data_IF_704830472626
#
_entry.id   IF_704830472626
#
_cell.length_a   1.000
_cell.length_b   1.000
_cell.length_c   1.000
_cell.angle_alpha   90.00
_cell.angle_beta   90.00
_cell.angle_gamma   90.00
#
_symmetry.space_group_name_H-M   'P 1'
#
loop_
_entity.id
_entity.type
_entity.pdbx_description
1 polymer ?
#
# COMPACT_ATOMS: atom_id res chain seq x y z
N UNK A 1 9.57 -76.80 -21.94
CA UNK A 1 10.31 -75.10 -22.07
C UNK A 1 9.43 -74.20 -22.83
N UNK A 2 8.69 -74.44 -23.46
CA UNK A 2 8.12 -73.33 -24.18
C UNK A 2 6.65 -72.53 -23.64
N UNK A 3 6.19 -73.49 -22.64
CA UNK A 3 5.07 -72.58 -21.53
C UNK A 3 5.58 -70.99 -20.90
N UNK A 4 6.40 -71.09 -20.43
CA UNK A 4 7.42 -70.06 -19.67
C UNK A 4 7.81 -68.84 -20.38
N UNK A 5 7.76 -68.86 -21.83
CA UNK A 5 8.53 -67.48 -22.34
C UNK A 5 7.31 -66.99 -22.78
N UNK A 6 6.04 -67.56 -23.15
CA UNK A 6 5.17 -66.71 -23.80
C UNK A 6 4.61 -65.86 -22.04
N UNK A 7 5.02 -66.20 -21.27
CA UNK A 7 4.34 -65.45 -20.04
C UNK A 7 4.98 -64.69 -19.69
N UNK A 8 6.44 -64.53 -19.63
CA UNK A 8 7.21 -63.54 -19.36
C UNK A 8 7.14 -62.61 -20.81
N UNK A 9 6.76 -62.73 -22.24
CA UNK A 9 6.63 -62.13 -23.17
C UNK A 9 5.73 -61.19 -22.72
N UNK A 10 4.46 -61.92 -22.37
CA UNK A 10 3.39 -60.89 -22.05
C UNK A 10 3.52 -60.04 -21.05
N UNK A 11 3.78 -60.30 -19.48
CA UNK A 11 4.50 -59.44 -18.85
C UNK A 11 5.20 -58.65 -19.08
N UNK A 12 5.88 -58.71 -19.95
CA UNK A 12 7.08 -57.75 -20.74
C UNK A 12 6.47 -56.55 -21.64
N UNK A 13 5.32 -57.49 -22.63
CA UNK A 13 4.45 -56.32 -22.92
C UNK A 13 3.56 -55.37 -22.36
N UNK A 14 3.05 -55.73 -21.20
CA UNK A 14 1.80 -54.91 -20.53
C UNK A 14 2.96 -54.14 -19.49
N UNK A 15 4.00 -54.32 -19.45
CA UNK A 15 5.18 -53.33 -18.54
C UNK A 15 5.38 -52.50 -19.43
N UNK A 16 5.69 -52.35 -20.70
CA UNK A 16 6.20 -51.56 -21.84
C UNK A 16 5.01 -50.90 -22.19
N UNK A 17 3.89 -51.40 -22.19
CA UNK A 17 2.44 -50.55 -22.44
C UNK A 17 2.25 -49.37 -21.27
N UNK A 18 2.37 -50.05 -19.90
CA UNK A 18 2.13 -49.04 -18.70
C UNK A 18 3.48 -48.12 -18.84
N UNK A 19 4.61 -48.71 -19.17
CA UNK A 19 5.40 -47.25 -18.93
C UNK A 19 5.37 -46.34 -20.56
N UNK A 20 4.41 -46.74 -22.01
CA UNK A 20 3.87 -45.65 -22.58
C UNK A 20 3.04 -45.20 -22.34
N UNK A 21 2.15 -45.27 -21.21
CA UNK A 21 0.97 -44.50 -20.82
C UNK A 21 1.64 -43.69 -19.61
N UNK A 22 2.40 -44.00 -18.62
CA UNK A 22 3.07 -42.98 -17.98
C UNK A 22 3.81 -41.83 -18.75
N UNK A 23 4.31 -42.19 -19.50
CA UNK A 23 5.02 -40.97 -20.73
C UNK A 23 4.34 -40.31 -21.44
N UNK A 24 3.34 -40.69 -21.87
CA UNK A 24 1.81 -40.21 -22.21
C UNK A 24 1.17 -39.22 -21.18
N UNK A 25 0.74 -39.49 -19.87
CA UNK A 25 0.16 -39.14 -19.08
C UNK A 25 1.61 -37.64 -18.78
N UNK A 26 2.68 -38.17 -18.59
CA UNK A 26 3.54 -37.08 -17.96
C UNK A 26 3.87 -36.02 -19.23
N UNK A 27 3.75 -36.51 -20.30
CA UNK A 27 3.92 -35.58 -21.54
C UNK A 27 2.46 -34.68 -21.98
N UNK A 28 1.69 -35.28 -21.21
CA UNK A 28 0.30 -34.34 -21.01
C UNK A 28 0.24 -33.64 -20.33
N UNK A 29 0.92 -33.54 -19.13
CA UNK A 29 0.78 -32.71 -17.91
C UNK A 29 1.81 -31.87 -17.88
N UNK A 30 3.02 -31.99 -18.46
CA UNK A 30 3.59 -30.86 -19.26
C UNK A 30 3.02 -30.12 -20.31
N UNK A 31 2.39 -30.87 -21.15
CA UNK A 31 1.79 -29.87 -21.78
C UNK A 31 0.81 -28.59 -21.30
N UNK A 32 -0.04 -29.15 -20.59
CA UNK A 32 -1.42 -28.59 -19.32
C UNK A 32 -0.65 -27.45 -18.84
N UNK A 33 0.79 -27.64 -18.27
CA UNK A 33 1.37 -26.70 -17.33
C UNK A 33 2.04 -25.81 -18.44
N UNK A 34 2.67 -25.94 -19.77
CA UNK A 34 2.82 -25.16 -20.31
C UNK A 34 2.27 -24.08 -21.16
N UNK A 35 1.18 -25.00 -21.22
CA UNK A 35 -0.22 -23.91 -22.06
C UNK A 35 -0.58 -23.33 -20.41
N UNK A 36 -0.61 -23.61 -19.63
CA UNK A 36 -1.08 -22.68 -18.60
C UNK A 36 0.27 -21.44 -17.74
N UNK A 37 1.20 -21.85 -18.02
CA UNK A 37 2.06 -20.97 -17.36
C UNK A 37 2.54 -19.86 -18.39
N UNK A 38 1.89 -19.93 -19.53
CA UNK A 38 1.66 -18.73 -20.60
C UNK A 38 1.19 -18.12 -20.67
N UNK A 39 -0.36 -18.44 -20.48
CA UNK A 39 -1.65 -17.39 -20.84
C UNK A 39 -2.32 -16.83 -19.06
N UNK A 40 -1.43 -17.26 -18.15
CA UNK A 40 -1.76 -16.62 -16.50
C UNK A 40 -1.73 -14.86 -16.80
N UNK A 41 -0.75 -15.01 -17.55
CA UNK A 41 -0.05 -13.48 -17.23
C UNK A 41 -0.64 -12.04 -18.58
N UNK A 42 -1.59 -12.56 -19.03
CA UNK A 42 -1.32 -11.21 -19.95
C UNK A 42 -3.23 -11.75 -20.36
N UNK A 43 -4.22 -11.68 -19.67
CA UNK A 43 -5.83 -11.77 -19.73
C UNK A 43 -6.76 -10.95 -19.24
N UNK A 44 -6.36 -9.81 -18.08
CA UNK A 44 -7.51 -9.26 -17.52
C UNK A 44 -7.98 -7.41 -18.07
N UNK A 45 -7.75 -7.42 -19.37
CA UNK A 45 -8.44 -6.42 -19.88
C UNK A 45 -9.85 -6.82 -20.65
N UNK A 46 -11.52 -6.91 -20.75
CA UNK A 46 -12.26 -6.76 -21.47
C UNK A 46 -12.21 -5.61 -22.74
N UNK A 47 -11.22 -5.86 -23.95
CA UNK A 47 -11.68 -4.36 -24.64
C UNK A 47 -13.18 -5.11 -25.68
N UNK A 48 -14.05 -4.75 -24.54
CA UNK A 48 -15.10 -4.86 -25.10
C UNK A 48 -15.89 -3.86 -26.22
N UNK A 49 -16.07 -3.49 -27.41
CA UNK A 49 -16.50 -2.99 -28.25
C UNK A 49 -17.76 -2.14 -27.90
N UNK A 50 -17.67 -0.65 -28.57
CA UNK A 50 -18.70 0.41 -28.59
C UNK A 50 -19.88 -0.99 -30.29
N UNK A 51 -21.18 -0.87 -28.77
CA UNK A 51 -22.15 -1.08 -29.60
C UNK A 51 -23.77 0.62 -29.33
N UNK A 52 -23.49 1.14 -30.69
CA UNK A 52 -24.50 2.28 -30.00
C UNK A 52 -25.92 1.66 -30.45
N UNK A 53 -25.90 1.63 -28.68
CA UNK A 53 -27.69 1.97 -28.65
C UNK A 53 -28.08 3.03 -29.30
N UNK A 54 -28.58 3.26 -29.80
CA UNK A 54 -29.98 4.22 -30.03
C UNK A 54 -31.04 4.82 -29.38
N UNK A 55 -30.79 5.51 -28.48
CA UNK A 55 -31.91 6.27 -27.94
C UNK A 55 -32.43 6.70 -28.34
N UNK A 56 -33.67 7.22 -28.76
CA UNK A 56 -34.14 8.30 -29.48
C UNK A 56 -34.53 9.90 -28.60
N UNK A 57 -34.57 10.51 -28.99
CA UNK A 57 -35.24 11.67 -28.37
C UNK A 57 -37.00 11.75 -28.71
N UNK A 58 -37.93 11.43 -27.88
CA UNK A 58 -39.01 11.61 -28.06
C UNK A 58 -39.51 13.35 -27.84
N UNK A 59 -39.31 14.03 -28.93
CA UNK A 59 -40.13 15.41 -29.37
C UNK A 59 -41.96 15.39 -28.93
N UNK A 60 -42.50 15.77 -28.38
CA UNK A 60 -43.95 16.40 -28.19
C UNK A 60 -44.15 17.52 -28.88
N UNK A 61 -44.93 17.56 -29.86
CA UNK A 61 -45.04 18.88 -30.48
C UNK A 61 -46.53 18.92 -30.80
N UNK A 62 -47.26 19.22 -30.86
CA UNK A 62 -47.90 20.84 -31.10
C UNK A 62 -49.20 20.78 -30.75
N UNK A 63 -49.17 22.85 -30.63
CA UNK A 63 -50.74 22.98 -30.49
C UNK A 63 -50.05 24.72 -30.21
N UNK A 64 -50.17 25.70 -31.08
CA UNK A 64 -51.07 26.40 -32.21
C UNK A 64 -51.92 27.83 -30.84
N UNK A 65 -51.57 29.01 -31.21
CA UNK A 65 -51.93 30.04 -32.15
C UNK A 65 -52.16 31.35 -31.90
N UNK A 66 -51.49 32.88 -32.09
CA UNK A 66 -52.46 33.82 -32.98
C UNK A 66 -51.44 35.01 -32.07
N UNK A 67 -50.74 35.74 -33.31
CA UNK A 67 -51.42 37.36 -33.97
C UNK A 67 -50.94 38.72 -33.36
N UNK A 68 -50.23 39.32 -33.82
CA UNK A 68 -49.71 40.52 -34.39
C UNK A 68 -50.56 41.19 -33.71
N UNK A 69 -49.94 42.65 -33.61
CA UNK A 69 -48.90 43.98 -33.78
C UNK A 69 -48.61 44.85 -32.74
N UNK A 70 -48.33 46.32 -33.18
CA UNK A 70 -47.32 46.66 -32.81
C UNK A 70 -47.44 48.02 -32.24
N UNK A 71 -46.32 48.74 -31.44
CA UNK A 71 -46.51 50.29 -31.19
C UNK A 71 -44.98 50.11 -31.11
N UNK A 72 -44.55 51.69 -32.35
CA UNK A 72 -43.60 52.11 -32.69
C UNK A 72 -43.25 53.35 -30.82
N UNK A 73 -41.62 53.21 -30.60
CA UNK A 73 -41.14 55.10 -30.94
C UNK A 73 -39.97 55.10 -31.40
N UNK A 74 -39.71 55.27 -32.69
CA UNK A 74 -38.61 56.25 -33.12
C UNK A 74 -37.72 57.39 -32.67
N UNK A 75 -36.39 57.11 -32.84
CA UNK A 75 -35.39 57.97 -32.38
C UNK A 75 -34.12 58.14 -33.64
N UNK A 76 -34.52 59.43 -34.25
CA UNK A 76 -33.70 59.74 -35.27
C UNK A 76 -32.20 59.68 -34.70
N UNK A 77 -31.63 59.26 -36.07
CA UNK A 77 -30.30 59.67 -35.66
C UNK A 77 -29.32 59.31 -37.21
N UNK A 78 -29.37 60.76 -38.40
CA UNK A 78 -28.76 60.84 -39.28
C UNK A 78 -27.20 60.12 -39.53
N UNK A 79 -27.64 59.68 -41.04
CA UNK A 79 -26.41 59.11 -41.81
C UNK A 79 -25.46 60.12 -42.14
N UNK A 80 -24.09 59.97 -41.74
CA UNK A 80 -23.04 60.55 -42.65
C UNK A 80 -22.00 59.75 -43.05
N UNK A 81 -21.84 59.72 -44.21
CA UNK A 81 -21.03 58.77 -45.02
C UNK A 81 -19.60 59.06 -44.44
N UNK A 82 -18.71 58.15 -44.74
CA UNK A 82 -18.19 56.92 -45.73
C UNK A 82 -16.46 55.92 -44.94
N UNK A 83 -16.92 55.19 -44.82
CA UNK A 83 -15.95 54.34 -44.40
C UNK A 83 -15.24 53.45 -45.45
N UNK A 84 -14.14 53.43 -45.74
CA UNK A 84 -12.80 53.09 -46.27
C UNK A 84 -13.68 51.39 -47.15
N UNK A 85 -13.16 51.54 -48.63
CA UNK A 85 -12.75 49.85 -49.10
C UNK A 85 -11.43 49.70 -48.47
N UNK A 86 -11.40 48.03 -48.02
CA UNK A 86 -10.87 47.10 -48.84
C UNK A 86 -9.20 47.67 -48.77
N UNK A 87 -8.59 46.66 -47.47
CA UNK A 87 -6.87 46.19 -47.41
C UNK A 87 -6.80 44.92 -46.55
N UNK A 88 -6.65 43.67 -47.04
CA UNK A 88 -6.44 42.88 -46.43
C UNK A 88 -5.42 42.68 -45.96
N UNK A 89 -5.40 42.36 -43.96
CA UNK A 89 -4.88 42.18 -43.40
C UNK A 89 -4.84 40.95 -42.60
N UNK A 90 -4.00 39.76 -43.42
CA UNK A 90 -4.52 38.20 -42.77
C UNK A 90 -3.32 38.45 -41.27
N UNK A 91 -4.37 38.41 -40.11
CA UNK A 91 -3.24 38.17 -39.45
C UNK A 91 -3.05 36.68 -38.85
N UNK A 92 -1.95 36.59 -38.91
CA UNK A 92 -1.25 35.42 -38.69
C UNK A 92 -1.69 35.21 -36.97
N UNK A 93 -2.88 34.47 -36.52
CA UNK A 93 -2.84 33.85 -35.41
C UNK A 93 -1.87 33.14 -34.67
N UNK A 94 -0.71 33.88 -33.85
CA UNK A 94 0.62 33.14 -33.30
C UNK A 94 -0.47 32.24 -32.13
N UNK A 95 -0.55 31.20 -32.30
CA UNK A 95 -1.08 30.14 -31.30
C UNK A 95 0.11 30.21 -30.29
N UNK A 96 -0.28 31.11 -29.11
CA UNK A 96 0.88 31.10 -27.41
C UNK A 96 0.59 29.36 -27.37
N UNK A 97 1.69 28.39 -27.83
CA UNK A 97 1.63 27.21 -26.80
C UNK A 97 2.16 27.57 -25.38
N UNK A 98 1.06 27.68 -24.44
CA UNK A 98 1.18 27.80 -23.20
C UNK A 98 1.63 26.41 -22.78
N UNK A 99 3.06 26.00 -22.24
CA UNK A 99 3.80 24.86 -21.51
C UNK A 99 3.66 24.67 -20.57
N UNK A 100 2.78 25.24 -19.63
CA UNK A 100 2.55 25.78 -18.19
C UNK A 100 1.80 24.17 -18.16
N UNK A 101 2.79 22.66 -17.40
CA UNK A 101 1.80 21.99 -16.93
C UNK A 101 0.46 22.68 -16.12
N UNK A 102 -0.37 22.81 -16.11
CA UNK A 102 -1.28 22.79 -15.07
C UNK A 102 -1.52 21.52 -14.45
N UNK A 103 -0.82 21.39 -13.71
CA UNK A 103 -1.39 19.95 -12.35
C UNK A 103 -2.45 21.20 -11.68
N UNK A 104 -3.27 20.74 -12.31
CA UNK A 104 -4.56 20.98 -11.56
C UNK A 104 -4.55 19.64 -10.68
N UNK A 105 -4.41 19.89 -9.65
CA UNK A 105 -4.32 18.71 -8.13
C UNK A 105 -5.38 18.54 -7.79
N UNK A 106 -6.64 17.83 -8.57
CA UNK A 106 -7.74 17.51 -8.12
C UNK A 106 -8.53 16.16 -9.06
N UNK A 107 -7.87 14.82 -8.16
CA UNK A 107 -8.69 13.78 -8.39
C UNK A 107 -8.14 12.88 -7.36
N UNK A 108 -8.95 13.95 -6.11
CA UNK A 108 -9.80 13.68 -5.40
C UNK A 108 -10.30 12.46 -5.40
N UNK A 109 -10.25 10.50 -6.05
CA UNK A 109 -11.44 9.83 -6.18
C UNK A 109 -13.12 9.94 -5.11
N UNK A 110 -14.05 10.54 -5.70
CA UNK A 110 -15.17 11.26 -4.63
C UNK A 110 -15.25 9.80 -4.34
N UNK A 111 -15.57 9.34 -3.22
CA UNK A 111 -16.73 8.42 -2.61
C UNK A 111 -17.83 8.27 -3.48
N UNK A 112 -17.70 7.25 -4.07
CA UNK A 112 -19.09 6.85 -4.76
C UNK A 112 -20.42 7.09 -4.18
N UNK A 113 -21.28 8.33 -4.36
CA UNK A 113 -22.45 8.08 -3.82
C UNK A 113 -23.49 7.28 -4.25
N UNK A 114 -23.94 6.22 -3.31
CA UNK A 114 -24.96 5.45 -3.47
C UNK A 114 -25.99 5.10 -3.05
N UNK A 115 -26.92 5.39 -3.49
CA UNK A 115 -28.26 6.07 -2.51
C UNK A 115 -28.75 4.91 -1.38
N UNK A 116 -28.20 3.84 -1.51
CA UNK A 116 -28.55 3.00 -0.30
C UNK A 116 -27.38 2.66 0.86
N UNK A 117 -25.95 2.64 0.31
CA UNK A 117 -24.89 2.79 0.73
C UNK A 117 -24.34 3.75 1.90
N UNK A 118 -24.67 3.83 2.79
CA UNK A 118 -23.71 5.00 3.53
C UNK A 118 -22.29 5.14 3.81
N UNK A 119 -21.72 3.71 4.56
CA UNK A 119 -20.75 3.25 5.40
C UNK A 119 -20.36 2.12 5.24
N UNK A 120 -19.15 1.41 4.61
CA UNK A 120 -18.73 0.10 4.74
C UNK A 120 -17.89 0.31 5.94
N UNK A 121 -17.88 -0.31 7.24
CA UNK A 121 -17.22 -0.91 8.26
C UNK A 121 -15.68 -1.37 8.10
N UNK A 122 -14.49 -0.79 8.67
CA UNK A 122 -13.25 -1.69 8.16
C UNK A 122 -13.55 -3.08 8.70
N UNK A 123 -12.84 -4.23 7.68
CA UNK A 123 -12.79 -5.32 8.11
C UNK A 123 -11.81 -6.06 9.44
N UNK A 124 -10.66 -5.02 9.39
CA UNK A 124 -10.24 -5.09 10.91
C UNK A 124 -10.34 -3.89 11.64
N UNK A 125 -11.03 -4.17 12.19
CA UNK A 125 -11.14 -2.50 13.65
C UNK A 125 -9.74 -2.66 14.23
N UNK A 126 -9.57 -1.51 14.18
CA UNK A 126 -8.40 -0.72 14.84
C UNK A 126 -8.42 -0.46 16.16
N UNK A 127 -6.81 -0.92 16.84
CA UNK A 127 -7.23 -1.20 18.26
C UNK A 127 -7.07 -0.24 19.03
N UNK A 128 -7.52 0.52 20.02
CA UNK A 128 -7.98 1.36 20.83
C UNK A 128 -6.19 1.68 21.41
N UNK A 129 -5.83 3.16 20.78
CA UNK A 129 -4.64 3.44 22.09
C UNK A 129 -4.38 4.92 22.27
N UNK A 130 -3.95 5.32 23.34
CA UNK A 130 -4.47 6.27 24.58
C UNK A 130 -3.40 7.17 23.65
N UNK A 131 -3.17 8.50 23.59
CA UNK A 131 -2.10 9.04 23.27
C UNK A 131 -0.65 9.39 24.12
N UNK A 132 -1.20 8.83 25.25
CA UNK A 132 -0.14 9.08 26.55
C UNK A 132 1.07 7.77 25.81
N UNK A 133 0.26 6.52 26.02
CA UNK A 133 1.12 5.02 25.62
C UNK A 133 1.86 5.66 23.81
N UNK A 134 1.15 5.83 23.04
CA UNK A 134 2.09 6.31 21.83
C UNK A 134 2.84 7.44 21.87
N UNK A 135 2.82 7.84 23.00
CA UNK A 135 3.73 9.21 23.24
C UNK A 135 5.21 8.88 24.06
N UNK A 136 4.89 7.97 25.09
CA UNK A 136 5.68 7.43 25.98
C UNK A 136 6.26 6.20 25.61
N UNK A 137 6.00 5.09 25.11
CA UNK A 137 5.65 3.67 25.22
C UNK A 137 6.51 3.53 23.76
N UNK A 138 6.39 4.29 23.00
CA UNK A 138 7.00 4.09 21.44
C UNK A 138 8.36 5.39 20.79
N UNK A 139 9.08 4.03 21.17
CA UNK A 139 10.40 4.91 20.37
C UNK A 139 10.86 3.77 19.14
N UNK A 140 12.11 4.80 18.72
CA UNK A 140 13.02 4.22 18.17
C UNK A 140 13.87 2.87 18.71
N UNK A 141 14.25 1.89 18.10
CA UNK A 141 15.11 0.57 18.59
C UNK A 141 15.40 -0.13 17.76
N UNK A 142 16.21 -0.69 17.61
CA UNK A 142 16.80 -1.11 16.91
C UNK A 142 17.60 -2.56 17.45
N UNK A 143 17.06 -4.27 16.99
CA UNK A 143 17.62 -5.30 16.68
C UNK A 143 19.13 -6.03 16.45
N UNK A 144 19.64 -5.76 17.35
CA UNK A 144 20.92 -6.27 16.64
C UNK A 144 21.06 -7.56 16.11
N UNK A 145 21.57 -8.13 14.79
CA UNK A 145 21.30 -9.01 14.03
C UNK A 145 21.94 -10.31 14.97
N UNK A 146 21.40 -11.57 15.16
CA UNK A 146 22.06 -12.49 15.84
C UNK A 146 23.10 -13.13 14.92
N UNK A 147 22.13 -14.07 13.87
CA UNK A 147 22.57 -15.22 13.09
C UNK A 147 22.69 -14.81 11.74
N UNK A 148 23.22 -15.13 10.87
CA UNK A 148 23.13 -15.14 9.03
C UNK A 148 22.15 -14.77 8.14
N UNK A 149 21.00 -15.10 8.49
CA UNK A 149 19.74 -14.59 8.22
C UNK A 149 19.28 -13.11 8.46
N UNK A 150 19.61 -13.01 9.61
CA UNK A 150 19.60 -11.57 10.13
C UNK A 150 20.13 -10.56 9.40
N UNK A 151 21.89 -11.05 9.38
CA UNK A 151 22.93 -10.01 8.51
C UNK A 151 22.27 -9.98 7.13
N UNK A 152 21.48 -10.53 6.73
CA UNK A 152 21.28 -10.73 5.39
C UNK A 152 19.84 -9.50 5.26
N UNK A 153 18.97 -9.79 6.14
CA UNK A 153 17.92 -9.02 6.26
C UNK A 153 18.45 -7.64 6.68
N UNK A 154 19.10 -7.39 7.32
CA UNK A 154 19.21 -5.94 7.72
C UNK A 154 20.32 -5.31 6.85
N UNK A 155 21.29 -6.39 6.28
CA UNK A 155 21.91 -5.90 4.43
C UNK A 155 20.85 -5.27 3.30
N UNK A 156 19.95 -6.21 3.40
CA UNK A 156 19.27 -6.13 2.16
C UNK A 156 18.25 -4.44 2.47
N UNK A 157 17.71 -4.47 3.69
CA UNK A 157 16.76 -2.97 4.17
C UNK A 157 17.95 -1.49 4.18
N UNK A 158 18.98 -2.07 4.75
CA UNK A 158 20.05 -0.64 4.16
C UNK A 158 20.44 -0.34 2.94
N UNK A 159 20.34 -1.72 2.21
CA UNK A 159 20.75 -1.58 0.88
C UNK A 159 19.04 -0.98 -0.42
N UNK A 160 18.30 -1.15 0.55
CA UNK A 160 16.94 -0.39 -0.37
C UNK A 160 16.98 0.96 0.41
N UNK A 161 17.15 1.06 1.57
CA UNK A 161 16.95 2.32 2.04
C UNK A 161 18.10 3.12 1.25
N UNK A 162 19.51 2.99 0.73
CA UNK A 162 20.28 4.13 -0.09
C UNK A 162 19.69 3.92 -0.74
N UNK A 163 19.08 3.08 -2.31
CA UNK A 163 18.94 2.94 -3.32
C UNK A 163 17.76 3.93 -3.55
N UNK A 164 16.50 4.07 -2.34
CA UNK A 164 15.42 5.08 -2.63
C UNK A 164 16.10 6.26 -2.04
N UNK A 165 16.18 6.33 -0.88
CA UNK A 165 17.00 7.72 -0.31
C UNK A 165 17.86 8.40 -1.19
N UNK A 166 19.00 7.54 -2.27
CA UNK A 166 19.16 7.76 -3.70
C UNK A 166 18.02 8.51 -5.03
N UNK A 167 17.75 7.28 -5.39
CA UNK A 167 16.37 7.75 -6.41
C UNK A 167 15.29 8.72 -5.57
N UNK A 168 15.27 9.11 -4.19
CA UNK A 168 14.52 10.09 -4.39
C UNK A 168 14.82 11.50 -4.15
N UNK A 169 16.45 11.53 -3.63
CA UNK A 169 16.91 12.54 -3.19
C UNK A 169 17.15 12.80 -1.74
N UNK A 170 16.19 11.87 -1.11
CA UNK A 170 15.99 12.65 0.44
C UNK A 170 17.25 12.63 1.30
N UNK A 171 17.35 13.84 1.85
CA UNK A 171 18.54 14.51 2.84
C UNK A 171 17.64 14.69 4.14
N UNK A 172 17.75 14.26 5.35
CA UNK A 172 17.08 14.64 6.41
C UNK A 172 18.67 14.97 7.55
N UNK A 173 18.59 16.76 7.80
CA UNK A 173 19.42 17.28 8.17
C UNK A 173 19.43 16.60 9.99
N UNK A 174 19.09 15.92 10.24
CA UNK A 174 19.15 15.30 11.82
C UNK A 174 19.95 13.91 11.63
N UNK A 175 20.62 14.09 12.93
CA UNK A 175 21.82 13.02 13.61
C UNK A 175 21.00 11.48 13.89
N UNK A 176 20.89 10.76 13.23
CA UNK A 176 20.01 9.73 13.73
C UNK A 176 20.41 9.40 15.05
N UNK A 177 19.53 9.30 15.79
CA UNK A 177 20.28 9.01 17.16
C UNK A 177 20.78 7.13 16.92
N UNK A 178 22.37 7.73 17.55
CA UNK A 178 23.48 6.44 17.40
C UNK A 178 23.28 5.63 18.75
N UNK A 179 22.39 5.63 19.49
CA UNK A 179 21.87 5.13 21.05
C UNK A 179 20.32 5.07 21.35
N UNK A 180 19.65 3.78 21.44
CA UNK A 180 18.58 3.19 21.15
C UNK A 180 18.35 3.95 22.74
N UNK A 181 17.84 4.97 22.73
CA UNK A 181 16.94 5.90 23.77
C UNK A 181 17.25 7.44 24.04
N UNK A 182 18.17 7.53 23.68
CA UNK A 182 18.13 9.04 23.71
C UNK A 182 17.59 10.21 22.48
N UNK A 183 16.79 11.22 23.52
CA UNK A 183 16.26 12.20 22.91
C UNK A 183 17.22 13.52 22.12
N UNK A 184 18.31 13.26 21.43
CA UNK A 184 19.78 13.98 20.54
C UNK A 184 18.88 14.95 19.99
N UNK A 185 19.23 16.41 20.91
CA UNK A 185 18.98 17.31 20.44
C UNK A 185 19.58 17.78 18.98
N UNK A 186 18.99 18.00 18.00
CA UNK A 186 19.50 18.21 16.49
C UNK A 186 20.13 19.58 16.07
N UNK A 187 21.87 19.30 16.33
CA UNK A 187 22.82 20.47 15.74
C UNK A 187 21.93 21.39 14.56
N UNK A 188 21.47 22.45 14.27
CA UNK A 188 21.27 23.31 13.02
C UNK A 188 22.17 24.04 12.71
N UNK A 189 22.60 23.69 11.24
CA UNK A 189 23.63 23.99 10.21
C UNK A 189 23.35 24.31 9.00
N UNK A 190 22.14 23.60 8.06
CA UNK A 190 22.03 23.26 6.56
C UNK A 190 20.74 23.84 6.16
N UNK A 191 20.08 24.16 5.56
CA UNK A 191 18.74 24.57 5.10
C UNK A 191 17.85 23.49 4.89
N UNK A 192 17.30 23.47 5.55
CA UNK A 192 15.87 22.47 5.57
C UNK A 192 15.50 22.21 4.48
N UNK A 193 15.55 20.48 4.10
CA UNK A 193 15.36 19.99 2.63
C UNK A 193 14.15 19.46 2.59
N UNK A 194 13.09 18.99 3.79
CA UNK A 194 11.67 18.47 3.95
C UNK A 194 11.00 19.35 4.04
N UNK A 195 9.99 19.10 2.91
CA UNK A 195 8.64 19.84 2.77
C UNK A 195 7.67 18.85 3.02
N UNK A 196 6.69 19.24 3.71
CA UNK A 196 4.92 18.30 3.28
C UNK A 196 4.69 17.74 2.31
N UNK A 197 4.91 18.09 1.45
CA UNK A 197 4.96 17.70 -0.20
C UNK A 197 5.92 16.85 -0.37
N UNK A 198 7.40 16.80 0.37
CA UNK A 198 8.12 15.40 -0.03
C UNK A 198 7.92 14.18 1.14
N UNK A 199 7.43 14.74 2.22
CA UNK A 199 7.24 13.93 3.37
C UNK A 199 5.87 13.44 2.74
N UNK A 200 4.92 13.74 2.16
CA UNK A 200 3.99 12.70 1.51
C UNK A 200 4.19 11.78 0.53
N UNK A 201 5.18 12.27 -0.74
CA UNK A 201 5.32 11.79 -1.55
C UNK A 201 6.34 10.28 -1.26
N UNK A 202 6.78 10.86 0.19
CA UNK A 202 7.91 9.67 0.25
C UNK A 202 7.01 8.38 0.99
N UNK A 203 5.59 8.75 2.07
CA UNK A 203 4.49 7.89 2.66
C UNK A 203 3.94 7.35 1.60
N UNK A 204 3.55 7.77 0.90
CA UNK A 204 2.69 7.47 -0.28
C UNK A 204 3.34 6.06 -1.37
N UNK A 205 4.50 6.23 -1.46
CA UNK A 205 5.51 5.36 -1.88
C UNK A 205 5.50 4.29 -0.92
N UNK A 206 6.22 4.45 0.18
CA UNK A 206 6.50 3.59 0.85
C UNK A 206 5.23 2.85 1.30
N UNK A 207 4.42 3.16 1.59
CA UNK A 207 3.19 2.67 2.54
C UNK A 207 2.37 1.98 0.94
N UNK A 208 2.71 2.50 -0.74
CA UNK A 208 2.44 1.32 -1.57
C UNK A 208 2.85 0.15 -1.34
N UNK A 209 4.12 -0.32 -0.91
CA UNK A 209 4.91 -1.15 -0.80
C UNK A 209 4.71 -1.80 0.11
N UNK A 210 4.39 -1.66 1.62
CA UNK A 210 4.83 -1.77 2.76
C UNK A 210 3.46 -2.95 2.87
N UNK A 211 2.12 -2.71 2.77
CA UNK A 211 0.93 -3.84 2.49
C UNK A 211 1.07 -5.12 2.04
N UNK A 212 1.95 -5.09 1.27
CA UNK A 212 2.80 -6.55 0.37
C UNK A 212 3.23 -7.90 1.16
N UNK A 213 4.10 -7.07 2.06
CA UNK A 213 4.95 -8.81 2.70
C UNK A 213 4.07 -9.71 3.50
N UNK A 214 2.53 -8.71 4.34
CA UNK A 214 1.50 -9.38 5.28
C UNK A 214 0.76 -10.24 4.30
N UNK A 215 0.52 -9.64 3.20
CA UNK A 215 -0.32 -10.25 2.51
C UNK A 215 0.25 -11.59 1.64
N UNK A 216 1.34 -11.54 1.21
CA UNK A 216 2.32 -12.81 0.60
C UNK A 216 2.20 -14.16 1.50
N UNK A 217 2.57 -13.50 2.75
CA UNK A 217 2.71 -14.43 3.82
C UNK A 217 1.23 -15.06 4.42
N UNK A 218 1.11 -14.52 4.49
CA UNK A 218 -0.70 -14.83 4.74
C UNK A 218 -1.12 -15.72 4.04
N UNK A 219 -1.18 -15.49 2.48
CA UNK A 219 -1.68 -16.01 1.23
C UNK A 219 -0.63 -17.50 1.25
N UNK A 220 0.91 -17.68 1.54
CA UNK A 220 1.05 -18.33 1.29
C UNK A 220 1.22 -19.56 2.76
N UNK A 221 0.92 -18.92 3.71
CA UNK A 221 0.40 -19.32 4.50
C UNK A 221 -0.95 -20.08 4.79
N UNK A 222 -1.69 -19.81 4.25
CA UNK A 222 -3.34 -20.05 3.75
C UNK A 222 -2.97 -21.69 2.91
N UNK A 223 -2.72 -20.71 1.95
CA UNK A 223 -2.61 -22.26 0.65
C UNK A 223 -1.58 -23.42 1.95
N UNK A 224 -0.87 -23.44 2.97
CA UNK A 224 -0.11 -24.49 3.29
C UNK A 224 -1.17 -25.09 4.22
N UNK A 225 -1.77 -24.75 4.68
CA UNK A 225 -2.95 -24.83 5.51
C UNK A 225 -4.21 -25.29 4.96
N UNK A 226 -4.20 -25.26 4.04
CA UNK A 226 -5.11 -25.74 3.24
C UNK A 226 -4.48 -27.60 2.54
N UNK A 227 -3.88 -26.79 1.94
CA UNK A 227 -2.41 -28.39 1.18
C UNK A 227 -2.20 -29.43 2.16
N UNK A 228 -2.24 -28.91 3.60
CA UNK A 228 -1.88 -30.13 4.65
C UNK A 228 -3.60 -30.55 5.65
N UNK A 229 -4.48 -29.41 5.36
CA UNK A 229 -5.62 -29.94 5.95
C UNK A 229 -5.02 -29.70 7.71
N UNK A 230 -4.17 -28.62 8.03
CA UNK A 230 -3.63 -27.81 9.27
C UNK A 230 -4.48 -26.67 10.01
N UNK A 231 -4.43 -26.52 11.20
CA UNK A 231 -4.72 -25.43 11.66
C UNK A 231 -3.42 -24.47 11.40
N UNK A 232 -3.66 -23.03 11.20
CA UNK A 232 -2.39 -22.54 11.01
C UNK A 232 -2.05 -21.82 12.44
N UNK A 233 -2.75 -21.86 13.51
CA UNK A 233 -2.50 -21.30 14.57
C UNK A 233 -2.71 -19.53 14.86
N UNK A 234 -3.37 -18.91 14.42
CA UNK A 234 -3.48 -17.30 14.40
C UNK A 234 -2.54 -16.55 13.40
N UNK A 235 -1.29 -17.23 12.52
CA UNK A 235 -0.77 -16.20 11.89
C UNK A 235 -1.27 -15.70 10.77
N UNK A 236 -2.06 -16.17 9.94
CA UNK A 236 -3.02 -15.84 8.84
C UNK A 236 -3.93 -14.55 9.02
N UNK A 237 -4.08 -14.83 9.78
CA UNK A 237 -5.42 -13.23 10.68
C UNK A 237 -4.12 -12.30 10.49
N UNK A 238 -3.54 -12.84 11.72
CA UNK A 238 -2.49 -11.10 11.83
C UNK A 238 -1.61 -10.72 10.58
N UNK A 239 -1.23 -11.50 10.22
CA UNK A 239 -0.72 -11.03 8.51
C UNK A 239 -1.01 -9.87 7.46
N UNK A 240 -2.70 -10.86 7.30
CA UNK A 240 -3.52 -10.03 6.71
C UNK A 240 -4.25 -9.05 6.91
N UNK A 241 -4.44 -8.68 8.74
CA UNK A 241 -4.41 -7.84 9.42
C UNK A 241 -3.36 -6.58 9.22
N UNK A 242 -2.04 -7.11 9.11
CA UNK A 242 -0.74 -5.68 9.27
C UNK A 242 -0.94 -5.45 7.50
N UNK A 243 -1.58 -6.33 6.41
CA UNK A 243 -1.14 -5.57 4.89
C UNK A 243 -2.81 -4.86 5.07
N UNK A 244 -3.44 -5.03 5.96
CA UNK A 244 -4.36 -4.34 5.98
C UNK A 244 -4.69 -3.22 6.50
N UNK A 245 -4.21 -3.38 7.54
CA UNK A 245 -3.51 -1.80 8.41
C UNK A 245 -2.78 -1.11 7.50
N UNK A 246 -1.45 -1.20 6.48
CA UNK A 246 -0.91 -0.34 5.69
C UNK A 246 -1.26 -0.03 4.54
N UNK A 247 -2.16 -0.85 3.98
CA UNK A 247 -3.30 0.05 3.33
C UNK A 247 -4.13 0.90 3.59
N UNK A 248 -4.71 0.83 4.88
CA UNK A 248 -5.12 2.23 5.76
C UNK A 248 -4.11 3.68 5.43
N UNK A 249 -3.02 3.20 5.97
CA UNK A 249 -2.02 4.52 6.08
C UNK A 249 -1.89 4.93 4.80
N UNK A 250 -1.69 3.77 3.39
CA UNK A 250 -1.79 4.55 1.93
C UNK A 250 -2.85 5.45 1.60
N UNK A 251 -4.02 4.76 2.08
CA UNK A 251 -5.23 5.34 1.57
C UNK A 251 -5.81 7.13 2.26
N UNK A 252 -5.43 6.79 3.55
CA UNK A 252 -4.95 7.85 4.08
C UNK A 252 -4.14 9.13 3.51
N UNK A 253 -2.89 8.70 3.27
CA UNK A 253 -1.88 9.86 2.88
C UNK A 253 -2.26 10.11 1.19
N UNK A 254 -3.45 9.29 0.32
CA UNK A 254 -3.62 9.67 -0.77
C UNK A 254 -5.13 10.44 -1.10
N UNK A 255 -5.67 10.72 0.52
CA UNK A 255 -6.23 11.65 0.25
C UNK A 255 -5.69 13.44 0.39
N UNK A 256 -4.39 13.37 0.66
CA UNK A 256 -3.67 14.69 1.24
C UNK A 256 -2.76 14.86 -0.20
N UNK A 257 -2.12 13.35 -0.92
CA UNK A 257 -1.36 13.93 -2.31
C UNK A 257 -1.95 12.97 -3.08
N UNK A 258 -2.02 13.52 -4.38
CA UNK A 258 -2.53 12.99 -5.17
C UNK A 258 -1.05 12.62 -6.18
N UNK A 259 -0.60 11.10 -6.55
CA UNK A 259 0.58 10.86 -7.28
C UNK A 259 0.41 10.61 -8.52
N UNK A 260 1.51 11.84 -9.12
CA UNK A 260 1.53 11.76 -10.51
C UNK A 260 1.96 10.50 -11.37
N UNK A 261 1.67 10.58 -12.66
CA UNK A 261 1.55 9.30 -13.34
C UNK A 261 3.32 8.49 -13.51
N UNK A 262 4.05 9.64 -13.36
CA UNK A 262 5.50 9.02 -13.15
C UNK A 262 5.40 7.67 -11.34
N UNK A 263 4.62 9.04 -10.84
CA UNK A 263 5.16 7.45 -9.62
C UNK A 263 4.13 6.95 -9.54
N UNK A 264 2.97 6.85 -10.16
CA UNK A 264 2.00 5.61 -10.44
C UNK A 264 2.68 4.45 -11.18
N UNK A 265 3.58 4.76 -11.83
CA UNK A 265 4.43 3.95 -12.85
C UNK A 265 5.83 3.34 -12.33
N UNK A 266 6.48 3.69 -11.41
CA UNK A 266 7.19 3.48 -10.29
C UNK A 266 6.22 2.66 -9.63
N UNK A 267 5.26 2.71 -8.66
CA UNK A 267 4.72 1.82 -7.92
C UNK A 267 4.52 0.56 -8.25
N UNK A 268 3.94 0.64 -9.75
CA UNK A 268 3.08 -0.48 -10.66
C UNK A 268 5.09 -1.69 -10.60
N UNK A 269 5.67 -0.70 -11.25
CA UNK A 269 7.21 -1.43 -11.49
C UNK A 269 7.49 -2.37 -9.82
N UNK A 270 7.52 -1.31 -8.50
CA UNK A 270 7.87 -1.76 -7.61
C UNK A 270 7.36 -2.91 -6.78
N UNK A 271 5.78 -2.82 -7.09
CA UNK A 271 5.17 -3.79 -6.55
C UNK A 271 5.51 -5.28 -7.25
N UNK A 272 5.58 -4.56 -8.74
CA UNK A 272 6.27 -5.92 -9.58
C UNK A 272 7.50 -6.69 -8.93
N UNK A 273 7.99 -6.00 -9.00
CA UNK A 273 9.67 -7.01 -8.73
C UNK A 273 9.19 -7.43 -6.77
N UNK A 274 8.99 -6.26 -6.28
CA UNK A 274 8.73 -6.47 -4.67
C UNK A 274 8.11 -7.66 -4.18
N UNK A 275 6.86 -7.66 -4.95
CA UNK A 275 5.55 -8.86 -4.56
C UNK A 275 6.54 -10.16 -5.29
N UNK A 276 7.13 -10.48 -6.48
CA UNK A 276 7.87 -11.92 -6.94
C UNK A 276 8.85 -12.13 -5.90
N UNK A 277 9.87 -10.82 -5.73
CA UNK A 277 11.02 -11.50 -4.72
C UNK A 277 10.57 -11.84 -2.92
N UNK A 278 9.70 -11.57 -2.68
CA UNK A 278 8.93 -11.27 -1.30
C UNK A 278 8.36 -12.78 -1.58
N UNK A 279 7.60 -13.07 -2.27
CA UNK A 279 7.13 -14.32 -2.80
C UNK A 279 8.15 -15.53 -2.58
N UNK A 280 9.11 -15.47 -3.79
CA UNK A 280 9.78 -16.38 -3.80
C UNK A 280 10.63 -16.47 -2.57
N UNK A 281 11.49 -15.38 -1.62
CA UNK A 281 11.74 -15.30 -0.44
C UNK A 281 11.10 -16.16 0.63
N UNK A 282 10.04 -16.14 0.55
CA UNK A 282 9.17 -16.48 1.77
C UNK A 282 9.11 -17.99 1.67
N UNK A 283 9.45 -18.60 0.62
CA UNK A 283 8.85 -20.09 0.27
C UNK A 283 10.76 -20.91 0.91
N UNK A 284 11.57 -19.45 0.77
CA UNK A 284 12.86 -20.11 1.22
C UNK A 284 12.89 -20.09 2.17
N UNK A 285 12.99 -18.80 3.01
CA UNK A 285 12.91 -18.82 4.73
C UNK A 285 11.91 -17.59 4.61
N UNK A 286 10.69 -18.22 5.77
CA UNK A 286 10.14 -17.57 6.40
C UNK A 286 10.33 -16.26 7.34
N UNK A 287 11.34 -16.80 8.34
CA UNK A 287 12.05 -15.94 8.96
C UNK A 287 13.23 -15.16 8.47
N UNK A 288 13.72 -15.17 7.49
CA UNK A 288 14.58 -13.84 6.78
C UNK A 288 13.27 -13.04 6.90
N UNK A 289 12.31 -13.37 5.99
CA UNK A 289 11.41 -12.49 5.59
C UNK A 289 11.01 -11.57 6.94
N UNK A 290 10.37 -11.86 7.67
CA UNK A 290 9.87 -11.34 8.82
C UNK A 290 10.83 -10.93 9.35
N UNK A 291 12.07 -10.86 9.82
CA UNK A 291 13.38 -10.34 10.35
C UNK A 291 13.40 -9.36 9.36
N UNK A 292 13.31 -9.09 7.84
CA UNK A 292 13.84 -8.23 7.17
C UNK A 292 12.16 -6.79 7.23
N UNK A 293 10.72 -7.45 7.10
CA UNK A 293 9.63 -6.90 7.38
C UNK A 293 9.99 -5.32 8.54
N UNK A 294 10.76 -6.67 9.75
CA UNK A 294 10.89 -5.78 10.93
C UNK A 294 11.73 -4.51 10.94
N UNK A 295 13.14 -5.07 10.19
CA UNK A 295 13.79 -3.89 10.20
C UNK A 295 13.33 -3.02 8.84
N UNK A 296 12.63 -3.08 8.14
CA UNK A 296 11.79 -1.94 7.41
C UNK A 296 11.35 -1.44 8.61
N UNK A 297 10.01 -1.84 9.36
CA UNK A 297 9.33 -0.96 10.40
C UNK A 297 10.20 -0.40 11.70
N UNK A 298 11.30 -0.88 11.96
CA UNK A 298 12.13 0.20 12.12
C UNK A 298 12.73 1.10 11.60
N UNK A 299 12.89 1.04 10.75
CA UNK A 299 12.75 2.57 9.86
C UNK A 299 11.81 3.14 9.71
N UNK A 300 10.72 2.72 9.43
CA UNK A 300 9.40 3.45 9.20
C UNK A 300 8.93 4.09 10.72
N UNK A 301 9.39 3.86 11.79
CA UNK A 301 9.07 4.03 13.32
C UNK A 301 10.22 5.45 13.50
N UNK A 302 11.36 5.56 12.88
CA UNK A 302 12.54 6.26 12.83
C UNK A 302 11.89 7.62 11.86
N UNK A 303 11.32 7.00 10.49
CA UNK A 303 11.15 8.09 9.73
C UNK A 303 10.03 9.23 10.45
N UNK A 304 8.43 8.27 10.78
CA UNK A 304 7.47 9.03 11.56
C UNK A 304 8.00 10.24 12.49
N UNK A 305 8.46 9.52 13.48
CA UNK A 305 9.32 10.39 14.59
C UNK A 305 10.06 11.19 13.84
N UNK A 306 11.19 10.87 12.70
CA UNK A 306 11.43 12.77 12.54
C UNK A 306 10.60 13.49 11.77
N UNK A 307 9.37 12.72 11.11
CA UNK A 307 8.49 13.62 10.33
C UNK A 307 7.77 14.17 11.59
N UNK A 308 7.15 13.85 12.65
CA UNK A 308 6.58 14.29 14.26
C UNK A 308 7.71 15.80 14.60
N UNK A 309 9.06 15.24 14.95
CA UNK A 309 9.43 16.11 15.20
C UNK A 309 9.86 17.18 14.22
N UNK A 310 9.77 17.48 12.89
CA UNK A 310 9.87 18.49 12.18
C UNK A 310 8.08 19.03 11.90
N UNK A 311 7.19 18.19 12.36
CA UNK A 311 6.09 19.27 12.93
C UNK A 311 6.08 20.03 14.41
N UNK A 312 6.64 19.28 15.27
CA UNK A 312 6.89 20.23 16.62
C UNK A 312 7.55 21.31 16.73
N UNK A 313 8.88 21.13 15.62
CA UNK A 313 9.99 22.42 15.31
C UNK A 313 9.46 23.10 14.54
N UNK A 314 8.45 22.73 14.14
CA UNK A 314 7.54 24.07 13.19
C UNK A 314 7.76 24.64 11.82
N UNK A 315 8.59 23.40 11.28
CA UNK A 315 9.79 23.56 10.23
C UNK A 315 8.37 23.33 8.84
N UNK A 316 6.76 22.55 8.81
CA UNK A 316 6.71 22.35 8.49
C UNK A 316 5.09 23.28 8.38
N UNK A 317 4.68 24.39 8.22
CA UNK A 317 3.87 25.25 8.94
C UNK A 317 2.44 24.80 8.38
N UNK A 318 2.49 23.97 6.93
CA UNK A 318 0.91 23.93 6.52
C UNK A 318 0.45 22.55 7.28
N UNK A 319 1.10 21.75 8.00
CA UNK A 319 0.76 20.38 8.85
C UNK A 319 0.70 21.19 10.15
N UNK A 320 1.28 22.35 10.23
CA UNK A 320 1.40 22.71 11.91
C UNK A 320 0.44 24.13 12.08
N UNK A 321 -0.73 23.89 10.93
CA UNK A 321 -1.69 25.14 10.85
C UNK A 321 -3.17 25.15 11.35
N UNK A 322 -3.53 25.63 12.53
CA UNK A 322 -4.65 25.13 13.61
C UNK A 322 -6.21 24.77 12.53
N UNK A 323 -6.16 25.07 11.47
CA UNK A 323 -7.14 24.75 10.18
C UNK A 323 -7.17 23.67 9.66
N UNK A 324 -5.79 22.97 9.68
CA UNK A 324 -5.25 22.08 8.97
C UNK A 324 -6.05 20.79 9.72
N UNK A 325 -7.01 20.39 9.12
CA UNK A 325 -7.78 19.02 9.58
C UNK A 325 -7.38 17.74 8.38
N UNK A 326 -6.79 16.11 9.51
CA UNK A 326 -6.63 15.38 8.56
C UNK A 326 -8.26 14.36 8.03
N UNK A 327 -7.59 13.77 6.86
CA UNK A 327 -9.16 12.79 6.26
C UNK A 327 -9.80 12.34 7.19
N UNK A 328 -11.33 12.07 6.67
CA UNK A 328 -12.23 11.62 7.86
C UNK A 328 -11.68 9.89 7.50
N UNK A 329 -11.14 9.82 6.77
CA UNK A 329 -10.72 7.89 6.35
C UNK A 329 -9.79 7.55 7.58
N UNK A 330 -8.93 8.39 7.84
CA UNK A 330 -8.40 8.35 9.28
C UNK A 330 -8.64 8.75 10.72
N UNK A 331 -10.11 10.01 10.74
CA UNK A 331 -10.32 9.77 12.08
C UNK A 331 -11.50 8.63 11.99
N UNK A 332 -12.07 8.00 11.09
CA UNK A 332 -12.88 6.82 11.26
C UNK A 332 -12.25 5.45 11.63
N UNK A 333 -10.84 5.42 10.93
CA UNK A 333 -9.88 3.84 11.33
C UNK A 333 -9.89 4.04 12.75
N UNK A 334 -8.39 4.85 12.87
CA UNK A 334 -8.10 5.04 14.25
C UNK A 334 -9.02 5.57 15.26
N UNK A 335 -10.10 6.50 15.14
CA UNK A 335 -11.01 6.27 16.24
C UNK A 335 -10.86 7.88 16.60
N UNK A 336 -10.37 8.62 16.02
CA UNK A 336 -9.44 10.14 16.55
C UNK A 336 -10.25 10.68 17.10
N UNK A 337 -10.52 11.10 18.48
CA UNK A 337 -11.05 12.24 18.89
C UNK A 337 -10.87 13.89 18.23
N UNK A 338 -12.19 14.40 18.47
CA UNK A 338 -12.51 15.75 17.55
C UNK A 338 -11.14 16.48 18.46
N UNK A 339 -10.93 16.81 19.68
CA UNK A 339 -9.55 17.67 19.79
C UNK A 339 -7.93 17.13 19.76
N UNK A 340 -8.30 16.44 18.98
CA UNK A 340 -7.05 15.36 18.61
C UNK A 340 -7.06 15.29 16.82
N UNK A 341 -6.87 15.98 16.03
CA UNK A 341 -7.21 15.69 14.68
C UNK A 341 -6.13 16.21 13.37
N UNK A 342 -5.52 16.65 14.12
CA UNK A 342 -4.05 17.14 13.71
C UNK A 342 -3.36 16.22 12.85
N UNK A 343 -2.15 16.41 12.06
CA UNK A 343 -1.37 16.18 11.60
C UNK A 343 -0.14 15.13 12.07
N UNK A 344 0.03 15.52 13.34
CA UNK A 344 0.89 15.02 14.28
C UNK A 344 0.69 14.09 15.08
N UNK A 345 -1.12 13.95 15.48
CA UNK A 345 -1.86 13.13 16.20
C UNK A 345 -2.07 11.93 15.38
N UNK A 346 -2.25 12.37 14.04
CA UNK A 346 -2.55 11.03 12.84
C UNK A 346 -0.73 10.21 12.77
N UNK A 347 -0.02 10.71 12.85
CA UNK A 347 1.48 10.37 12.62
C UNK A 347 1.80 9.63 13.94
N UNK A 348 1.52 10.06 15.05
CA UNK A 348 1.60 9.20 15.98
C UNK A 348 0.42 8.12 16.32
N UNK A 349 -0.34 7.84 15.63
CA UNK A 349 -1.28 6.70 15.12
C UNK A 349 -0.11 5.91 14.56
N UNK A 350 0.20 6.21 13.29
CA UNK A 350 0.98 5.69 12.72
C UNK A 350 2.38 4.92 12.84
N UNK A 351 2.77 5.69 13.23
CA UNK A 351 4.16 5.47 13.88
C UNK A 351 3.86 4.31 15.21
N UNK A 352 2.56 4.68 15.62
CA UNK A 352 2.40 3.02 16.86
C UNK A 352 1.82 1.85 16.21
N UNK A 353 1.71 1.48 15.22
CA UNK A 353 1.26 0.82 14.40
C UNK A 353 2.09 0.11 13.71
N UNK A 354 3.54 0.75 12.79
CA UNK A 354 4.75 0.25 12.65
C UNK A 354 5.54 0.37 13.71
N UNK A 355 5.56 0.31 15.04
CA UNK A 355 6.21 -0.22 16.36
C UNK A 355 5.76 -1.64 16.21
N UNK A 356 4.07 -1.81 16.28
CA UNK A 356 3.67 -3.13 16.40
C UNK A 356 4.20 -3.78 15.68
N UNK A 357 3.57 -3.75 14.03
CA UNK A 357 4.28 -4.37 12.81
C UNK A 357 5.92 -4.85 13.29
N UNK A 358 6.61 -4.02 13.67
CA UNK A 358 7.88 -4.00 14.16
C UNK A 358 8.04 -5.37 15.05
N UNK A 359 7.28 -5.43 16.19
CA UNK A 359 7.18 -6.08 17.00
C UNK A 359 7.14 -7.38 16.96
N UNK A 360 5.60 -7.40 16.06
CA UNK A 360 5.15 -8.48 15.81
C UNK A 360 6.22 -9.49 14.84
N UNK A 361 6.55 -9.03 13.51
CA UNK A 361 7.58 -9.25 12.75
C UNK A 361 8.76 -9.56 13.36
N UNK A 362 9.27 -9.29 14.40
CA UNK A 362 10.41 -9.72 15.28
C UNK A 362 10.18 -10.76 15.82
N UNK A 363 9.16 -10.66 16.60
CA UNK A 363 8.88 -12.22 17.29
C UNK A 363 8.53 -13.36 16.86
N UNK A 364 7.60 -13.07 15.13
CA UNK A 364 7.63 -14.12 14.48
C UNK A 364 8.40 -14.55 13.31
N UNK A 365 9.62 -13.78 13.35
CA UNK A 365 10.91 -14.20 12.94
C UNK A 365 11.74 -15.15 14.02
N UNK A 366 11.49 -15.22 15.34
CA UNK A 366 12.00 -15.97 16.68
C UNK A 366 11.16 -17.28 16.73
N UNK A 367 9.93 -17.38 16.03
CA UNK A 367 9.22 -18.58 16.15
C UNK A 367 9.81 -19.83 15.09
N UNK A 368 8.98 -21.26 15.60
CA UNK A 368 9.06 -22.11 15.02
C UNK A 368 7.73 -22.07 13.77
N UNK A 369 8.04 -21.68 12.68
CA UNK A 369 6.35 -21.46 11.83
C UNK A 369 5.76 -22.30 11.53
N UNK A 370 6.30 -24.11 11.74
CA UNK A 370 5.57 -24.95 11.57
C UNK A 370 4.81 -25.91 12.31
N UNK A 371 5.50 -25.11 13.73
CA UNK A 371 4.47 -25.83 15.32
C UNK A 371 3.67 -24.83 16.06
N UNK A 372 4.79 -23.36 16.25
CA UNK A 372 4.80 -22.30 17.18
C UNK A 372 3.02 -21.56 16.88
N UNK A 373 2.36 -21.59 17.95
CA UNK A 373 0.83 -20.90 17.51
C UNK A 373 1.71 -19.58 17.32
N UNK A 374 0.76 -18.86 16.69
CA UNK A 374 0.78 -16.84 17.37
C UNK A 374 0.55 -16.38 18.86
N UNK A 375 1.61 -15.94 19.12
CA UNK A 375 1.64 -15.12 20.58
C UNK A 375 0.24 -14.43 20.50
N UNK A 376 0.49 -13.32 19.45
CA UNK A 376 -0.67 -12.63 19.97
C UNK A 376 -1.73 -12.43 19.80
N UNK A 377 -2.60 -13.23 19.32
CA UNK A 377 -3.67 -13.86 19.37
C UNK A 377 -4.34 -15.09 20.62
N UNK A 378 -2.92 -15.34 21.41
CA UNK A 378 -3.09 -16.68 22.04
C UNK A 378 -3.66 -16.07 23.16
N UNK A 379 -4.37 -17.43 23.91
CA UNK A 379 -4.77 -16.83 25.27
C UNK A 379 -3.54 -17.18 26.60
N UNK A 380 -3.30 -16.89 27.04
CA UNK A 380 -2.33 -17.60 27.90
C UNK A 380 -2.72 -18.05 29.32
N UNK A 381 -2.58 -19.17 29.93
CA UNK A 381 -2.63 -19.79 31.25
C UNK A 381 -2.21 -18.66 32.48
N UNK A 382 -1.12 -18.32 32.57
CA UNK A 382 -1.20 -17.17 33.39
C UNK A 382 -1.08 -15.85 33.43
N UNK A 383 -2.23 -15.04 33.75
CA UNK A 383 -2.73 -13.36 33.48
C UNK A 383 -1.54 -12.64 34.07
N UNK A 384 -1.09 -13.20 35.01
CA UNK A 384 -0.07 -12.35 35.85
C UNK A 384 0.58 -11.47 34.88
N UNK A 385 1.63 -12.03 34.27
CA UNK A 385 2.97 -12.04 33.40
C UNK A 385 2.35 -10.84 32.33
N UNK A 386 3.31 -10.02 31.86
CA UNK A 386 2.79 -9.51 30.51
C UNK A 386 3.37 -10.40 29.57
N UNK A 387 2.46 -10.21 28.77
CA UNK A 387 2.48 -10.73 27.23
C UNK A 387 2.12 -9.92 25.72
N UNK A 388 2.72 -10.80 25.12
CA UNK A 388 2.36 -10.51 23.50
C UNK A 388 0.86 -9.97 23.24
N UNK A 389 0.08 -8.97 22.86
CA UNK A 389 -1.45 -8.68 22.74
C UNK A 389 -1.40 -8.20 21.48
N UNK A 390 -2.51 -7.26 20.94
CA UNK A 390 -2.82 -6.24 19.96
C UNK A 390 -2.55 -5.28 20.17
N UNK A 391 -2.70 -4.84 21.60
CA UNK A 391 -2.17 -3.52 22.08
C UNK A 391 -1.04 -3.08 22.31
N UNK A 392 -0.91 -1.64 22.96
CA UNK A 392 0.62 -1.03 22.54
C UNK A 392 0.87 -1.19 24.27
N UNK A 393 0.56 -1.85 25.51
CA UNK A 393 0.59 -1.63 26.50
C UNK A 393 1.95 -2.10 26.70
N UNK A 394 2.19 -3.48 26.77
CA UNK A 394 3.17 -4.13 26.41
C UNK A 394 4.27 -4.33 25.71
N UNK A 395 4.50 -3.42 24.72
CA UNK A 395 5.26 -3.37 23.50
C UNK A 395 6.69 -3.71 23.53
N UNK A 396 7.00 -4.69 23.02
CA UNK A 396 8.94 -5.03 22.76
C UNK A 396 9.43 -4.90 21.52
N UNK A 397 10.00 -3.43 21.79
CA UNK A 397 10.48 -3.08 20.32
C UNK A 397 11.53 -3.87 19.17
N UNK A 398 12.39 -4.92 20.37
CA UNK A 398 12.99 -6.13 19.38
C UNK A 398 12.51 -7.13 19.82
N UNK A 399 11.26 -7.39 19.56
CA UNK A 399 9.82 -8.75 19.61
C UNK A 399 10.45 -9.37 20.80
N UNK A 400 9.43 -9.91 20.87
CA UNK A 400 9.75 -11.51 21.96
C UNK A 400 10.38 -12.49 21.65
N UNK A 401 11.59 -12.97 22.76
CA UNK A 401 12.05 -14.28 22.08
C UNK A 401 11.23 -15.47 22.62
N UNK A 402 11.67 -16.67 21.77
CA UNK A 402 10.66 -17.97 21.81
C UNK A 402 10.24 -18.50 23.19
N UNK A 403 11.45 -18.70 24.00
CA UNK A 403 11.14 -18.99 25.48
C UNK A 403 10.39 -17.94 26.07
N UNK A 404 9.60 -16.78 25.69
CA UNK A 404 9.30 -16.07 26.07
C UNK A 404 7.48 -16.17 26.10
N UNK A 405 7.58 -17.16 25.09
CA UNK A 405 5.88 -16.71 24.40
C UNK A 405 5.62 -18.13 24.02
N UNK A 406 6.29 -19.05 24.20
CA UNK A 406 6.24 -20.72 23.92
C UNK A 406 6.66 -21.12 25.32
#
# INVERSE_FOLDING_TARGET
>A
MTYGLRSIHQALCRLTDRHKNLLNYTKSILLILQYHSFTVFFSMYPAGSLRLLKIRPSVTQINQALARPPITHTVFRTNLNSNLARAVNRSYINRQFSSTPQSWLRDCFPQADHEHIKKTEAAWPHPQYSIQQMQTNIAYAHRKPEDFSDRIALFLVRFLRFCTDFATGYKHDSTVPTVAGESSAVSEAKPYRMSERKWLIRMVFLESVAGVPGMVAGMLRHLHSLRRLKRDNGWIETLLEEAYNERMHLLTFLKMAEPGWFMKMMIIGAQGVFFNSMFLSYLISPRTCHRFVAYLEEEAVLTYTLAIHDIETGKLPDWSNPAFRIPDIAVNYWKIPEGSRTMRDLLLYIRADEAKHREVNHTLGNLDQNEDPNPFVSTYKNSVLPHPGKSIEHIRPTGWERNEVI
#
